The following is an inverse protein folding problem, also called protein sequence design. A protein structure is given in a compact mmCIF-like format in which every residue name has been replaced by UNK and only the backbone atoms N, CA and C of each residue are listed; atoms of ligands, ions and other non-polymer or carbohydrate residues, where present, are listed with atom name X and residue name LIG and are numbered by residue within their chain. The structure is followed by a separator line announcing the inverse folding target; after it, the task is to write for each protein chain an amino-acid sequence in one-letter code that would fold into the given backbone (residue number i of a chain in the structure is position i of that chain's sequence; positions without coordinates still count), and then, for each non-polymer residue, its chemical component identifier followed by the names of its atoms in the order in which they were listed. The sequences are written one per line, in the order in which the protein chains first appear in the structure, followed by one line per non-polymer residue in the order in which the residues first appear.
data_IF_277874542536
#
_entry.id   IF_277874542536
#
_cell.length_a   1.000
_cell.length_b   1.000
_cell.length_c   1.000
_cell.angle_alpha   90.00
_cell.angle_beta   90.00
_cell.angle_gamma   90.00
#
_symmetry.space_group_name_H-M   'P 1'
#
loop_
_entity.id
_entity.type
_entity.pdbx_description
1 polymer ?
#
# COMPACT_ATOMS: atom_id res chain seq x y z
N UNK A 1 22.48 17.14 18.89
CA UNK A 1 22.30 16.81 17.54
C UNK A 1 22.75 15.27 17.21
N UNK A 2 21.36 14.54 17.05
CA UNK A 2 21.69 13.27 16.33
C UNK A 2 22.13 13.10 15.28
N UNK A 3 22.95 12.38 15.15
CA UNK A 3 23.24 11.87 13.41
C UNK A 3 22.04 11.52 12.86
N UNK A 4 22.33 11.46 11.30
CA UNK A 4 21.64 11.00 10.67
C UNK A 4 21.31 9.58 10.83
N UNK A 5 20.34 9.12 11.08
CA UNK A 5 20.03 7.26 11.38
C UNK A 5 20.06 7.08 9.59
N UNK A 6 20.26 6.09 9.98
CA UNK A 6 19.89 5.17 8.71
C UNK A 6 18.88 5.36 7.51
N UNK A 7 18.10 6.33 7.98
CA UNK A 7 16.42 6.68 7.37
C UNK A 7 16.37 8.08 7.37
N UNK A 8 15.63 8.72 6.82
CA UNK A 8 15.23 10.25 6.86
C UNK A 8 14.44 10.53 8.11
N UNK A 9 14.53 11.52 8.47
CA UNK A 9 13.64 11.64 9.98
C UNK A 9 12.32 11.46 9.58
N UNK A 10 11.40 11.85 8.23
CA UNK A 10 9.97 11.78 8.66
C UNK A 10 9.31 10.08 8.17
N UNK A 11 10.46 9.46 8.11
CA UNK A 11 10.32 8.13 7.90
C UNK A 11 10.30 7.66 9.73
N UNK A 12 11.42 8.16 10.07
CA UNK A 12 11.40 7.76 11.64
C UNK A 12 10.44 8.28 12.33
N UNK A 13 9.54 9.89 11.96
CA UNK A 13 8.42 10.28 12.98
C UNK A 13 7.30 9.04 12.68
N UNK A 14 7.04 8.68 11.34
CA UNK A 14 5.88 7.84 11.02
C UNK A 14 5.89 6.61 11.61
N UNK A 15 7.13 5.87 11.78
CA UNK A 15 7.52 4.66 12.22
C UNK A 15 7.38 4.55 13.66
N UNK A 16 7.37 5.71 14.63
CA UNK A 16 7.92 5.85 15.77
C UNK A 16 6.35 6.04 16.42
N UNK A 17 5.68 6.98 15.93
CA UNK A 17 3.99 7.12 15.96
C UNK A 17 3.30 5.63 15.47
N UNK A 18 3.04 5.09 14.82
CA UNK A 18 2.60 3.82 14.55
C UNK A 18 3.11 3.02 15.79
N UNK A 19 4.14 2.93 15.86
CA UNK A 19 4.71 1.55 17.46
C UNK A 19 3.91 2.24 18.67
N UNK A 20 4.18 3.71 18.78
CA UNK A 20 3.63 4.04 19.65
C UNK A 20 2.21 3.96 20.02
N UNK A 21 1.14 4.19 19.16
CA UNK A 21 0.06 3.91 19.15
C UNK A 21 -0.72 3.21 18.41
N UNK A 22 -0.46 2.41 17.42
CA UNK A 22 -1.20 0.88 16.82
C UNK A 22 -2.18 -0.03 17.55
N UNK A 23 -1.97 0.20 18.80
CA UNK A 23 -2.59 -0.95 20.20
C UNK A 23 -4.01 -0.23 20.25
N UNK A 24 -3.69 1.41 20.86
CA UNK A 24 -5.36 1.67 20.70
C UNK A 24 -5.40 2.74 19.55
N UNK A 25 -5.02 3.13 18.81
CA UNK A 25 -5.63 3.71 17.22
C UNK A 25 -4.97 2.77 15.85
N UNK A 26 -6.26 1.94 16.07
CA UNK A 26 -6.19 0.84 14.77
C UNK A 26 -5.87 1.84 13.37
N UNK A 27 -7.16 3.38 13.45
CA UNK A 27 -7.38 3.93 12.20
C UNK A 27 -5.38 4.51 11.69
N UNK A 28 -4.50 4.41 12.70
CA UNK A 28 -3.25 5.06 12.64
C UNK A 28 -2.55 4.29 10.83
N UNK A 29 -3.44 3.34 10.60
CA UNK A 29 -2.73 2.28 9.52
C UNK A 29 -3.11 2.63 8.23
N UNK A 30 -4.48 3.51 8.37
CA UNK A 30 -5.14 3.81 7.04
C UNK A 30 -4.92 5.12 7.03
N UNK A 31 -4.70 5.69 5.37
CA UNK A 31 -4.36 6.90 4.93
C UNK A 31 -5.23 7.37 3.71
N UNK A 32 -5.99 8.59 3.59
CA UNK A 32 -6.50 8.81 2.48
C UNK A 32 -5.19 9.35 1.10
N UNK A 33 -5.76 8.25 -0.05
CA UNK A 33 -4.98 8.19 -1.43
C UNK A 33 -5.94 9.22 -2.14
N UNK A 34 -5.23 10.33 -2.44
CA UNK A 34 -5.31 10.92 -3.75
C UNK A 34 -5.20 10.80 -5.05
N UNK A 35 -6.07 10.68 -6.35
CA UNK A 35 -5.29 9.77 -7.28
C UNK A 35 -6.18 11.16 -8.58
N UNK A 36 -5.56 11.06 -9.69
CA UNK A 36 -6.90 11.68 -10.73
C UNK A 36 -7.34 10.35 -11.46
N UNK A 37 -8.60 11.12 -11.70
CA UNK A 37 -8.70 10.22 -13.41
C UNK A 37 -8.64 11.64 -14.72
N UNK A 38 -7.98 11.00 -15.70
CA UNK A 38 -8.24 11.92 -16.94
C UNK A 38 -9.57 12.68 -17.21
N UNK A 39 -9.73 13.99 -17.86
CA UNK A 39 -10.71 14.44 -18.41
C UNK A 39 -11.47 13.65 -18.91
N UNK A 40 -12.75 13.27 -19.03
CA UNK A 40 -13.37 12.68 -19.53
C UNK A 40 -13.98 13.13 -21.46
N UNK A 41 -13.76 12.34 -22.05
CA UNK A 41 -13.92 12.88 -23.45
C UNK A 41 -15.55 13.67 -23.70
N UNK A 42 -16.11 12.94 -22.90
CA UNK A 42 -17.78 13.32 -22.85
C UNK A 42 -17.94 14.72 -21.99
N UNK A 43 -17.10 15.08 -21.04
CA UNK A 43 -17.04 16.67 -20.30
C UNK A 43 -16.68 17.23 -21.49
N UNK A 44 -17.36 18.78 -21.16
CA UNK A 44 -17.12 20.01 -21.81
C UNK A 44 -16.30 20.86 -21.31
N UNK A 45 -15.61 20.22 -19.72
CA UNK A 45 -14.08 20.51 -19.18
C UNK A 45 -13.35 19.71 -19.25
N UNK A 46 -12.55 20.61 -19.87
CA UNK A 46 -10.82 19.26 -19.89
C UNK A 46 -10.11 18.84 -18.38
N UNK A 47 -10.81 18.53 -17.71
CA UNK A 47 -10.30 19.28 -16.38
C UNK A 47 -9.89 17.55 -15.47
N UNK A 48 -9.20 17.33 -15.00
CA UNK A 48 -8.47 16.03 -14.43
C UNK A 48 -9.54 16.20 -13.15
N UNK A 49 -10.05 14.82 -13.10
CA UNK A 49 -10.92 14.92 -11.77
C UNK A 49 -10.55 14.34 -10.45
N UNK A 50 -10.20 14.67 -9.24
CA UNK A 50 -9.32 14.27 -8.18
C UNK A 50 -10.35 13.38 -7.31
N UNK A 51 -9.89 12.03 -7.23
CA UNK A 51 -10.67 10.74 -6.22
C UNK A 51 -10.20 10.13 -5.11
N UNK A 52 -10.83 10.29 -3.82
CA UNK A 52 -9.92 10.01 -3.07
C UNK A 52 -10.62 8.66 -2.11
N UNK A 53 -10.16 8.14 -1.34
CA UNK A 53 -10.33 6.92 -0.41
C UNK A 53 -9.73 6.36 0.43
N UNK A 54 -9.43 5.79 1.30
CA UNK A 54 -8.51 5.07 2.57
C UNK A 54 -8.28 4.01 1.54
N UNK A 55 -7.02 3.50 2.34
CA UNK A 55 -6.19 2.47 1.81
C UNK A 55 -5.25 2.34 3.13
N UNK A 56 -4.91 0.85 2.98
CA UNK A 56 -4.19 0.78 4.45
C UNK A 56 -2.79 0.43 4.33
N UNK A 57 -1.69 1.41 5.32
CA UNK A 57 -0.42 1.28 4.86
C UNK A 57 0.06 0.20 5.30
N UNK A 58 0.64 -1.06 4.67
CA UNK A 58 1.40 -2.24 4.88
C UNK A 58 2.84 -2.62 4.97
N UNK A 59 3.26 -1.25 5.76
CA UNK A 59 4.68 -1.14 5.56
C UNK A 59 5.73 -0.31 4.55
N UNK A 60 6.81 -0.45 4.96
CA UNK A 60 7.80 -0.20 4.31
C UNK A 60 8.70 -0.69 3.42
N UNK A 61 8.98 -0.95 2.08
CA UNK A 61 9.85 -1.76 1.31
C UNK A 61 10.57 -2.57 1.75
N UNK A 62 10.85 -3.70 1.60
CA UNK A 62 11.34 -4.63 2.19
C UNK A 62 11.64 -4.53 3.61
N UNK A 63 10.78 -4.39 4.81
CA UNK A 63 10.77 -4.05 5.97
C UNK A 63 9.65 -5.23 6.64
N UNK A 64 10.57 -5.67 7.89
CA UNK A 64 9.62 -6.97 8.82
C UNK A 64 9.90 -6.36 10.29
N UNK A 65 8.75 -6.40 11.06
CA UNK A 65 8.65 -6.07 12.40
C UNK A 65 9.48 -7.53 12.85
N UNK A 66 10.50 -7.01 13.58
CA UNK A 66 11.49 -7.79 14.46
C UNK A 66 11.50 -7.39 15.69
N UNK A 67 11.54 -8.20 16.85
CA UNK A 67 12.02 -8.33 18.33
C UNK A 67 13.51 -8.14 18.48
N UNK A 68 14.12 -8.56 17.77
CA UNK A 68 15.34 -8.67 17.47
C UNK A 68 16.01 -7.88 17.46
N UNK A 69 15.89 -6.31 16.86
CA UNK A 69 16.59 -5.31 16.56
C UNK A 69 16.26 -4.14 17.25
N UNK A 70 17.18 -3.33 17.73
CA UNK A 70 16.85 -1.99 18.43
C UNK A 70 15.82 -0.91 18.12
N UNK A 71 15.82 -1.15 16.24
CA UNK A 71 14.63 -0.03 15.28
C UNK A 71 13.29 -1.07 15.45
N UNK A 72 13.16 -2.27 15.71
CA UNK A 72 11.84 -3.22 16.17
C UNK A 72 11.50 -3.64 14.59
N UNK A 73 12.66 -3.39 13.37
CA UNK A 73 12.45 -3.47 12.37
C UNK A 73 13.82 -4.41 11.33
N UNK A 74 13.65 -5.36 10.59
CA UNK A 74 14.60 -5.90 9.87
C UNK A 74 14.45 -6.74 8.49
N UNK A 75 14.99 -6.56 7.20
CA UNK A 75 15.04 -7.01 6.02
C UNK A 75 14.21 -7.96 6.12
N UNK A 76 13.53 -7.88 4.88
CA UNK A 76 12.35 -9.33 4.79
C UNK A 76 13.55 -10.36 4.02
N UNK A 77 13.86 -9.72 2.76
CA UNK A 77 15.02 -10.40 2.01
C UNK A 77 16.48 -9.34 2.59
N UNK A 78 17.57 -10.44 2.90
CA UNK A 78 18.44 -10.22 4.53
C UNK A 78 19.49 -9.50 3.71
N UNK A 79 19.54 -10.01 1.92
CA UNK A 79 20.71 -9.11 1.11
C UNK A 79 20.33 -7.76 1.22
N UNK A 80 19.42 -7.76 1.14
CA UNK A 80 18.77 -6.03 0.68
C UNK A 80 18.75 -5.21 1.92
N UNK A 81 18.79 -3.86 2.37
CA UNK A 81 18.44 -3.13 3.16
C UNK A 81 16.78 -2.87 3.39
N UNK A 82 16.35 -1.85 4.20
CA UNK A 82 14.95 -1.39 3.92
C UNK A 82 14.52 -0.47 2.85
N UNK A 83 13.95 -0.03 2.33
CA UNK A 83 13.54 1.23 1.58
C UNK A 83 12.93 2.46 2.62
N UNK A 84 12.29 3.05 1.84
CA UNK A 84 11.43 4.22 2.45
C UNK A 84 9.87 4.02 1.46
N UNK A 85 10.26 3.54 0.23
CA UNK A 85 9.11 3.27 -0.39
C UNK A 85 7.94 2.99 0.81
N UNK A 86 6.70 3.21 0.52
CA UNK A 86 5.17 2.90 1.64
C UNK A 86 4.65 1.85 0.51
N UNK A 87 4.30 0.87 1.09
CA UNK A 87 3.22 -0.26 0.60
C UNK A 87 2.01 -0.01 1.16
N UNK A 88 1.61 -0.32 -0.39
CA UNK A 88 -0.17 -0.85 0.40
C UNK A 88 -0.56 -1.55 -0.92
N UNK A 89 -1.86 -2.07 -0.95
CA UNK A 89 -2.31 -2.89 -1.34
C UNK A 89 -3.91 -2.76 -2.36
N UNK A 90 -3.85 -3.34 -3.69
CA UNK A 90 -5.15 -2.93 -4.55
C UNK A 90 -5.55 -4.16 -4.94
N UNK A 91 -7.25 -4.58 -5.66
CA UNK A 91 -7.26 -4.99 -6.07
C UNK A 91 -6.70 -4.73 -7.79
N UNK A 92 -6.24 -5.16 -8.66
CA UNK A 92 -5.40 -4.45 -10.43
C UNK A 92 -6.50 -4.17 -10.75
N UNK A 93 -8.03 -4.52 -10.66
CA UNK A 93 -8.85 -4.12 -11.83
C UNK A 93 -9.93 -2.63 -11.14
N UNK A 94 -9.35 -2.17 -9.83
CA UNK A 94 -9.92 -1.11 -9.22
C UNK A 94 -9.35 0.21 -10.17
N UNK A 95 -10.98 1.15 -10.21
CA UNK A 95 -10.86 2.43 -10.60
C UNK A 95 -9.26 3.09 -10.17
N UNK A 96 -9.05 3.11 -8.82
CA UNK A 96 -7.37 3.75 -8.80
C UNK A 96 -6.14 3.05 -9.18
N UNK A 97 -6.51 1.99 -9.91
CA UNK A 97 -5.71 1.29 -10.83
C UNK A 97 -5.57 1.63 -12.07
N UNK A 98 -6.35 2.26 -13.01
CA UNK A 98 -6.94 2.98 -14.06
C UNK A 98 -6.20 4.16 -14.02
N UNK A 99 -6.60 5.10 -12.80
CA UNK A 99 -6.33 6.30 -12.48
C UNK A 99 -4.59 6.77 -12.60
N UNK A 100 -4.32 5.53 -11.70
CA UNK A 100 -2.96 5.52 -11.66
C UNK A 100 -2.19 5.38 -13.17
N UNK A 101 -2.67 4.60 -13.65
CA UNK A 101 -2.01 4.39 -15.00
C UNK A 101 -1.97 5.32 -16.16
N UNK A 102 -3.27 6.37 -15.82
CA UNK A 102 -3.40 7.50 -16.67
C UNK A 102 -2.67 8.39 -16.12
N UNK A 103 -2.26 8.55 -15.23
CA UNK A 103 -1.91 9.79 -14.48
C UNK A 103 -0.31 10.07 -14.36
N UNK A 104 0.48 8.63 -15.14
CA UNK A 104 1.49 8.31 -14.96
C UNK A 104 2.11 7.96 -13.40
N UNK A 105 1.35 7.23 -12.94
CA UNK A 105 1.53 7.20 -10.99
C UNK A 105 1.73 8.49 -10.01
N UNK A 106 1.34 9.51 -10.51
CA UNK A 106 1.47 10.73 -9.81
C UNK A 106 -0.15 10.57 -8.96
N UNK A 107 -0.04 10.74 -7.49
CA UNK A 107 -1.12 10.71 -6.10
C UNK A 107 -0.40 11.45 -5.06
N UNK A 108 -1.04 11.86 -4.42
CA UNK A 108 -0.67 12.36 -2.73
C UNK A 108 -1.46 11.68 -2.17
N UNK A 109 -0.19 10.94 -0.97
CA UNK A 109 -1.23 10.90 0.49
C UNK A 109 -1.69 11.46 1.65
N UNK A 110 -2.79 11.59 2.00
CA UNK A 110 -2.97 12.56 3.43
C UNK A 110 -3.06 11.76 4.45
N UNK A 111 -2.05 11.65 5.42
CA UNK A 111 -2.32 10.52 6.65
C UNK A 111 -1.94 11.54 7.77
N UNK A 112 -3.14 11.26 8.51
CA UNK A 112 -3.62 11.65 10.10
C UNK A 112 -3.04 10.67 10.92
N UNK A 113 -2.26 11.20 12.02
CA UNK A 113 -1.67 10.49 13.29
C UNK A 113 -2.63 11.23 14.41
N UNK A 114 -4.40 10.65 14.81
CA UNK A 114 -4.81 11.62 16.01
C UNK A 114 -3.59 11.59 17.35
N UNK A 115 -3.14 10.52 17.94
CA UNK A 115 -2.63 10.67 19.11
C UNK A 115 -1.64 11.28 19.33
N UNK A 116 -0.83 11.26 18.19
CA UNK A 116 0.27 12.06 18.16
C UNK A 116 0.32 13.71 17.48
N UNK A 117 -0.96 13.71 17.23
CA UNK A 117 -1.25 15.31 16.72
C UNK A 117 -0.23 15.40 15.48
N UNK A 118 0.56 14.30 14.46
CA UNK A 118 0.90 14.63 13.62
C UNK A 118 0.38 14.42 11.79
N UNK A 119 0.50 15.15 10.83
CA UNK A 119 -0.16 15.17 9.72
C UNK A 119 1.28 14.89 8.44
N UNK A 120 1.11 14.06 8.11
CA UNK A 120 1.94 13.76 6.55
C UNK A 120 0.50 13.49 5.33
N UNK A 121 1.71 14.70 4.82
CA UNK A 121 1.17 14.49 3.29
C UNK A 121 2.38 14.17 2.30
N UNK A 122 2.24 13.15 1.66
CA UNK A 122 3.17 12.25 0.78
C UNK A 122 2.80 12.60 -0.53
N UNK A 123 3.70 13.08 -1.11
CA UNK A 123 3.66 13.12 -2.44
C UNK A 123 4.63 12.76 -3.65
N UNK A 124 4.12 11.76 -4.63
CA UNK A 124 5.56 10.83 -5.11
C UNK A 124 4.19 10.20 -6.56
N UNK A 125 4.97 9.07 -6.87
CA UNK A 125 4.42 8.09 -7.83
C UNK A 125 4.38 6.72 -7.17
N UNK A 126 3.05 6.39 -7.55
CA UNK A 126 2.72 5.06 -7.37
C UNK A 126 3.04 3.83 -8.29
N UNK A 127 3.50 3.02 -8.10
CA UNK A 127 3.84 1.76 -8.77
C UNK A 127 2.94 1.19 -8.79
N UNK A 128 2.31 0.18 -9.61
CA UNK A 128 1.48 -0.83 -9.60
C UNK A 128 2.14 -2.14 -9.49
N UNK A 129 2.07 -3.50 -9.11
CA UNK A 129 2.85 -4.24 -9.00
C UNK A 129 2.15 -5.58 -8.47
N UNK A 130 1.68 -6.12 -10.24
CA UNK A 130 0.50 -7.39 -10.47
C UNK A 130 1.35 -8.64 -10.30
N UNK A 131 0.32 -9.53 -10.46
CA UNK A 131 0.83 -10.72 -10.98
C UNK A 131 2.23 -10.76 -12.17
N UNK A 132 3.22 -11.81 -11.86
CA UNK A 132 3.73 -12.13 -13.34
C UNK A 132 2.89 -12.07 -14.58
N UNK A 133 3.61 -11.56 -15.68
CA UNK A 133 2.51 -12.11 -17.18
C UNK A 133 1.06 -11.09 -17.28
N UNK A 134 0.90 -10.00 -16.20
CA UNK A 134 -0.25 -9.31 -16.17
C UNK A 134 0.50 -8.04 -16.90
N UNK A 135 -0.28 -7.18 -17.96
CA UNK A 135 0.59 -5.86 -19.03
C UNK A 135 1.09 -4.69 -17.74
N UNK A 136 0.43 -5.05 -17.05
CA UNK A 136 0.91 -3.49 -15.98
C UNK A 136 2.82 -4.10 -15.08
N UNK A 137 2.88 -5.44 -14.89
CA UNK A 137 3.85 -5.94 -14.68
C UNK A 137 5.07 -5.57 -15.20
N UNK A 138 5.13 -5.46 -16.44
CA UNK A 138 6.28 -4.42 -17.28
C UNK A 138 6.25 -3.35 -17.18
N UNK A 139 5.57 -2.37 -17.19
CA UNK A 139 5.50 -0.82 -16.37
C UNK A 139 6.45 -0.57 -15.20
N UNK A 140 6.35 -2.10 -13.90
CA UNK A 140 6.75 -1.56 -13.03
C UNK A 140 8.37 -1.61 -13.22
N UNK A 141 8.84 -0.63 -12.34
CA UNK A 141 10.61 -0.15 -12.57
C UNK A 141 11.21 -0.85 -11.47
N UNK A 142 11.16 -2.43 -11.74
CA UNK A 142 11.83 -3.22 -11.02
C UNK A 142 13.56 -2.79 -10.30
N UNK A 143 14.06 -2.41 -10.95
CA UNK A 143 15.96 -2.40 -10.71
C UNK A 143 15.67 -1.04 -10.11
N UNK A 144 15.07 0.16 -9.90
CA UNK A 144 15.07 1.50 -10.00
C UNK A 144 14.31 1.31 -8.33
N UNK A 145 13.40 1.01 -8.42
CA UNK A 145 12.65 0.87 -7.07
C UNK A 145 13.21 -0.36 -5.79
N UNK A 146 14.45 -1.11 -6.42
CA UNK A 146 14.75 -2.66 -5.53
C UNK A 146 15.95 -1.44 -4.31
N UNK A 147 15.33 -2.09 -2.87
CA UNK A 147 16.20 -1.28 -2.07
C UNK A 147 17.83 -1.77 -2.27
N UNK A 148 19.06 -0.73 -1.51
CA UNK A 148 20.51 -1.05 -1.80
C UNK A 148 20.55 -2.52 -1.09
N UNK A 149 21.55 -2.62 -1.97
CA UNK A 149 22.41 -4.00 -1.27
C UNK A 149 22.89 -3.83 0.21
N UNK A 150 22.82 -4.62 1.16
CA UNK A 150 23.30 -4.56 2.70
C UNK A 150 25.10 -4.40 1.97
N UNK A 151 25.72 -3.65 3.12
CA UNK A 151 27.24 -3.50 3.09
C UNK A 151 27.82 -4.94 3.33
N UNK A 152 28.32 -5.24 2.24
CA UNK A 152 29.30 -6.49 2.00
C UNK A 152 28.87 -7.59 1.59
N UNK A 153 27.27 -7.43 0.80
CA UNK A 153 26.68 -8.42 0.36
C UNK A 153 27.03 -8.20 -1.45
N UNK A 154 27.98 -9.12 -2.07
CA UNK A 154 28.46 -8.86 -3.15
C UNK A 154 27.46 -10.05 -4.29
N UNK A 155 26.32 -10.48 -3.92
CA UNK A 155 25.94 -11.21 -4.52
C UNK A 155 25.31 -10.57 -5.92
N UNK A 156 25.07 -11.53 -6.88
CA UNK A 156 24.43 -10.86 -8.41
C UNK A 156 22.47 -10.81 -8.21
N UNK A 157 22.04 -11.24 -7.55
CA UNK A 157 21.04 -11.92 -7.70
C UNK A 157 20.08 -10.60 -7.34
N UNK A 158 18.79 -10.38 -8.32
CA UNK A 158 17.81 -8.92 -8.20
C UNK A 158 16.86 -9.30 -6.95
N UNK A 159 16.42 -8.25 -6.48
CA UNK A 159 15.89 -8.07 -5.25
C UNK A 159 13.88 -8.62 -6.00
N UNK A 160 14.28 -9.52 -5.08
CA UNK A 160 12.60 -10.49 -5.32
C UNK A 160 11.31 -10.13 -4.90
N UNK A 161 10.63 -9.44 -6.42
CA UNK A 161 9.42 -8.53 -6.38
C UNK A 161 8.60 -9.23 -6.17
N UNK A 162 8.22 -10.52 -6.78
CA UNK A 162 7.08 -11.48 -6.64
C UNK A 162 7.47 -11.95 -4.95
N UNK A 163 8.74 -12.60 -4.33
CA UNK A 163 8.35 -12.53 -2.91
C UNK A 163 8.26 -11.75 -1.86
N UNK A 164 8.31 -10.02 -2.47
CA UNK A 164 8.15 -9.70 -1.81
C UNK A 164 6.09 -9.01 -2.00
N UNK A 165 5.90 -9.14 -2.52
CA UNK A 165 4.29 -8.84 -3.44
C UNK A 165 3.52 -10.20 -2.33
N UNK A 166 4.42 -11.27 -2.46
CA UNK A 166 3.40 -12.75 -1.96
C UNK A 166 3.50 -12.83 -0.41
N UNK A 167 4.44 -12.43 0.18
CA UNK A 167 4.22 -12.21 1.62
C UNK A 167 4.03 -10.93 2.15
N UNK A 168 3.41 -10.20 0.99
CA UNK A 168 2.53 -8.74 1.85
C UNK A 168 0.90 -9.82 1.70
N UNK A 169 0.77 -10.48 0.51
CA UNK A 169 -0.66 -11.00 0.54
C UNK A 169 -0.71 -12.39 1.55
N UNK A 170 0.36 -12.90 2.01
CA UNK A 170 0.05 -13.74 2.77
C UNK A 170 -0.29 -12.62 3.99
N UNK A 171 0.15 -12.01 4.32
CA UNK A 171 -0.12 -11.58 6.13
C UNK A 171 -1.84 -10.74 5.54
N UNK A 172 -2.60 -11.19 4.24
CA UNK A 172 -4.04 -10.54 4.76
C UNK A 172 -4.98 -11.53 5.40
N UNK A 173 -5.35 -10.93 6.17
CA UNK A 173 -7.05 -11.42 7.06
C UNK A 173 -7.61 -12.62 5.73
N UNK A 174 -8.55 -13.62 6.40
CA UNK A 174 -9.48 -14.19 5.70
C UNK A 174 -10.27 -13.49 4.66
N UNK A 175 -11.15 -12.45 5.37
CA UNK A 175 -11.95 -11.50 4.74
C UNK A 175 -11.40 -10.97 3.26
N UNK A 176 -9.97 -9.97 3.89
CA UNK A 176 -9.39 -9.59 2.94
C UNK A 176 -8.63 -10.22 1.61
N UNK A 177 -8.64 -12.02 1.76
CA UNK A 177 -8.34 -12.26 1.20
C UNK A 177 -9.42 -12.69 -0.34
N UNK A 178 -10.35 -13.31 0.64
CA UNK A 178 -11.53 -13.36 -0.15
C UNK A 178 -11.93 -12.71 -1.18
N UNK A 179 -12.14 -10.78 -0.72
CA UNK A 179 -12.64 -9.50 -1.22
C UNK A 179 -11.54 -9.71 -2.66
N UNK A 180 -10.95 -10.15 -2.81
CA UNK A 180 -10.07 -9.89 -4.56
C UNK A 180 -10.80 -10.91 -5.62
N UNK A 181 -11.65 -11.59 -4.61
CA UNK A 181 -12.11 -12.93 -5.70
C UNK A 181 -13.50 -12.11 -5.91
N UNK A 182 -14.36 -11.02 -5.14
CA UNK A 182 -14.71 -10.92 -5.32
C UNK A 182 -15.42 -10.20 -7.49
N UNK A 183 -16.84 -9.89 -7.50
CA UNK A 183 -16.60 -9.14 -8.75
C UNK A 183 -15.99 -7.70 -8.53
N UNK A 184 -15.41 -7.24 -9.89
CA UNK A 184 -14.76 -5.77 -9.65
C UNK A 184 -15.07 -4.94 -9.02
N UNK A 185 -14.31 -4.45 -8.23
CA UNK A 185 -14.21 -3.09 -6.98
C UNK A 185 -15.19 -2.19 -7.65
N UNK A 186 -16.28 -1.90 -6.81
CA UNK A 186 -17.32 -0.63 -7.34
C UNK A 186 -17.88 -0.86 -9.04
N UNK A 187 -18.38 -1.72 -9.34
CA UNK A 187 -19.00 -2.18 -10.27
C UNK A 187 -20.14 -2.49 -9.71
N UNK A 188 -21.43 -2.38 -10.57
CA UNK A 188 -23.08 -2.74 -10.06
C UNK A 188 -23.07 -4.11 -9.29
N UNK A 189 -24.20 -4.04 -8.42
CA UNK A 189 -24.08 -5.25 -7.68
C UNK A 189 -25.17 -6.14 -8.69
N UNK A 190 -24.51 -7.84 -8.53
CA UNK A 190 -25.29 -8.47 -9.67
C UNK A 190 -26.90 -8.45 -9.67
N UNK A 191 -27.15 -8.61 -7.96
CA UNK A 191 -28.52 -8.49 -7.51
C UNK A 191 -29.07 -7.07 -7.08
N UNK A 192 -28.48 -6.33 -7.63
CA UNK A 192 -28.90 -4.72 -7.57
C UNK A 192 -30.33 -4.87 -8.28
N UNK A 193 -31.41 -4.97 -8.40
CA UNK A 193 -32.73 -5.31 -9.05
C UNK A 193 -33.38 -5.71 -8.17
N UNK A 194 -32.69 -6.78 -7.25
CA UNK A 194 -33.17 -7.40 -6.12
C UNK A 194 -33.15 -6.70 -4.58
N UNK A 195 -32.02 -5.99 -4.25
CA UNK A 195 -31.83 -5.55 -3.93
C UNK A 195 -32.43 -4.08 -3.36
N UNK A 196 -33.86 -4.02 -3.08
CA UNK A 196 -34.64 -2.92 -2.77
C UNK A 196 -34.13 -2.12 -2.14
N UNK A 197 -34.49 -0.72 -1.60
CA UNK A 197 -34.67 0.14 -0.71
C UNK A 197 -34.81 -0.13 0.36
N UNK A 198 -35.53 -1.12 1.39
CA UNK A 198 -35.85 -1.83 2.32
C UNK A 198 -34.61 -2.85 2.94
N UNK A 199 -33.20 -2.91 2.29
CA UNK A 199 -32.53 -3.92 3.27
C UNK A 199 -31.30 -2.75 3.42
N UNK A 200 -31.31 -1.81 3.38
CA UNK A 200 -30.60 -0.72 4.23
C UNK A 200 -29.27 -0.52 3.06
N UNK A 201 -28.51 1.27 3.08
CA UNK A 201 -27.42 1.40 2.66
C UNK A 201 -26.31 1.39 3.65
N UNK A 202 -24.73 1.25 3.13
CA UNK A 202 -23.89 1.12 3.71
C UNK A 202 -24.39 2.17 4.92
N UNK A 203 -23.92 1.08 6.21
CA UNK A 203 -23.82 2.41 7.43
C UNK A 203 -25.36 2.20 8.16
N UNK A 204 -25.88 1.71 7.65
CA UNK A 204 -27.43 1.40 8.04
C UNK A 204 -27.68 -0.08 8.91
N UNK A 205 -28.53 -0.03 10.07
CA UNK A 205 -28.28 -0.80 11.60
C UNK A 205 -28.65 -2.06 10.35
N UNK A 206 -29.08 -2.63 9.37
CA UNK A 206 -29.06 -3.93 9.21
C UNK A 206 -28.58 -5.20 10.02
N UNK A 207 -28.77 -6.02 10.54
CA UNK A 207 -27.48 -6.90 11.17
C UNK A 207 -27.12 -7.93 10.16
N UNK A 208 -26.12 -8.18 9.77
CA UNK A 208 -25.40 -8.23 8.64
C UNK A 208 -26.00 -9.89 8.31
N UNK A 209 -27.03 -9.61 7.33
CA UNK A 209 -27.82 -11.05 6.46
C UNK A 209 -26.46 -11.20 5.68
N UNK A 210 -25.66 -11.98 5.71
CA UNK A 210 -24.60 -12.94 4.75
C UNK A 210 -24.98 -14.10 4.31
N UNK A 211 -26.60 -13.15 3.66
CA UNK A 211 -27.31 -14.12 2.69
C UNK A 211 -26.58 -14.20 1.40
N UNK A 212 -26.82 -15.32 0.57
CA UNK A 212 -26.75 -15.55 -0.81
C UNK A 212 -27.04 -14.57 -1.80
N UNK A 213 -27.82 -13.24 -1.30
CA UNK A 213 -28.61 -12.38 -2.16
C UNK A 213 -27.82 -11.35 -1.85
N UNK A 214 -27.56 -10.82 -0.43
CA UNK A 214 -26.42 -9.71 -0.73
C UNK A 214 -25.05 -9.74 -0.94
N UNK A 215 -24.56 -11.30 -1.39
CA UNK A 215 -23.16 -11.94 -1.04
C UNK A 215 -23.33 -13.30 -1.45
N UNK A 216 -22.97 -13.35 -2.69
CA UNK A 216 -23.69 -14.85 -3.61
C UNK A 216 -21.50 -15.19 -3.70
N UNK A 217 -20.72 -14.27 -2.65
CA UNK A 217 -19.00 -14.48 -3.14
C UNK A 217 -18.84 -14.95 -2.00
N UNK A 218 -17.64 -16.09 -2.13
CA UNK A 218 -16.92 -15.82 -0.55
C UNK A 218 -16.62 -15.30 -0.03
N UNK A 219 -16.82 -14.82 1.41
CA UNK A 219 -16.62 -14.39 2.61
C UNK A 219 -15.47 -14.28 2.76
N UNK A 220 -14.39 -15.52 3.16
CA UNK A 220 -13.68 -15.50 3.84
C UNK A 220 -12.74 -16.80 2.86
N UNK A 221 -11.19 -16.42 2.60
CA UNK A 221 -10.65 -17.88 2.31
C UNK A 221 -9.37 -17.94 3.48
N UNK A 222 -9.15 -19.43 3.36
CA UNK A 222 -7.71 -19.45 4.27
C UNK A 222 -6.73 -19.29 4.44
N UNK A 223 -5.88 -19.26 5.20
CA UNK A 223 -4.62 -18.68 5.18
C UNK A 223 -3.58 -19.66 5.11
N UNK A 224 -3.55 -20.40 3.85
CA UNK A 224 -2.08 -21.64 4.09
C UNK A 224 -1.21 -22.09 4.82
N UNK A 225 -0.49 -20.55 5.27
CA UNK A 225 0.38 -20.66 6.12
C UNK A 225 0.57 -20.53 7.72
N UNK A 226 -1.17 -20.88 8.05
CA UNK A 226 -1.45 -20.95 8.73
C UNK A 226 -2.24 -22.27 9.62
N UNK A 227 -2.42 -23.39 8.35
CA UNK A 227 -2.86 -24.50 8.69
C UNK A 227 -1.86 -25.54 8.62
N UNK A 228 -2.06 -26.17 9.54
CA UNK A 228 -0.69 -27.63 9.92
C UNK A 228 -0.27 -28.05 8.65
N UNK A 229 -1.33 -28.64 7.89
CA UNK A 229 -1.17 -29.35 6.43
C UNK A 229 -0.48 -28.35 5.43
N UNK A 230 -1.04 -26.98 5.45
CA UNK A 230 -0.76 -25.90 4.57
C UNK A 230 -1.94 -26.03 3.50
N UNK A 231 -0.98 -26.17 1.86
CA UNK A 231 -2.04 -26.01 1.03
C UNK A 231 -2.78 -27.63 0.71
N UNK A 232 -2.06 -28.18 1.57
CA UNK A 232 -2.95 -29.86 0.75
C UNK A 232 -4.17 -29.80 1.83
N UNK A 233 -4.53 -29.05 3.03
CA UNK A 233 -5.94 -28.87 3.74
C UNK A 233 -6.68 -28.08 3.25
N UNK A 234 -6.23 -27.67 1.93
CA UNK A 234 -7.35 -26.81 1.20
C UNK A 234 -8.32 -27.67 0.15
N UNK A 235 -9.50 -27.53 0.32
CA UNK A 235 -10.58 -28.01 -0.85
C UNK A 235 -10.43 -27.80 -2.29
N UNK A 236 -10.20 -28.02 -3.28
CA UNK A 236 -9.96 -27.92 -5.07
C UNK A 236 -10.82 -26.89 -5.24
N UNK A 237 -11.64 -26.13 -4.62
CA UNK A 237 -12.35 -24.86 -4.40
C UNK A 237 -12.08 -23.64 -3.92
N UNK A 238 -11.00 -24.08 -2.53
CA UNK A 238 -10.70 -23.22 -2.23
C UNK A 238 -9.32 -22.72 -3.15
N UNK A 239 -8.72 -23.82 -2.97
CA UNK A 239 -7.23 -23.44 -4.00
C UNK A 239 -7.72 -22.66 -5.39
N UNK A 240 -8.58 -22.88 -6.37
CA UNK A 240 -8.91 -22.10 -6.99
C UNK A 240 -9.72 -20.84 -6.82
N UNK A 241 -10.41 -20.49 -6.18
CA UNK A 241 -10.73 -19.21 -5.56
C UNK A 241 -9.53 -18.44 -4.59
N UNK A 242 -8.50 -18.98 -4.36
CA UNK A 242 -7.10 -18.20 -3.92
C UNK A 242 -5.85 -17.97 -4.81
N UNK A 243 -6.23 -18.85 -5.53
CA UNK A 243 -5.18 -18.44 -7.51
C UNK A 243 -6.20 -17.17 -7.64
N UNK A 244 -7.61 -17.32 -7.68
CA UNK A 244 -7.96 -16.34 -8.77
C UNK A 244 -8.08 -14.87 -7.37
N UNK A 245 -8.24 -15.19 -6.13
CA UNK A 245 -7.91 -13.43 -5.24
C UNK A 245 -6.28 -13.54 -5.65
N UNK A 246 -5.43 -14.01 -5.57
CA UNK A 246 -4.04 -14.04 -5.74
C UNK A 246 -3.34 -13.31 -7.67
N UNK A 247 -4.26 -13.73 -8.04
CA UNK A 247 -4.52 -12.82 -9.48
C UNK A 247 -4.46 -11.60 -9.56
N UNK A 248 -5.72 -11.23 -8.71
CA UNK A 248 -6.31 -9.77 -8.93
C UNK A 248 -5.27 -8.94 -8.28
N UNK A 249 -4.41 -9.44 -6.82
CA UNK A 249 -3.81 -8.83 -6.04
C UNK A 249 -2.60 -8.05 -6.46
N UNK A 250 -2.92 -6.55 -6.16
CA UNK A 250 -1.38 -5.85 -6.70
C UNK A 250 -0.76 -5.34 -5.43
N UNK A 251 0.61 -5.40 -5.50
CA UNK A 251 1.22 -4.67 -4.30
C UNK A 251 1.07 -2.72 -4.96
N UNK A 252 0.88 -1.66 -4.58
CA UNK A 252 1.57 -0.79 -4.92
C UNK A 252 2.32 -0.42 -4.08
N UNK A 253 3.69 0.27 -4.56
CA UNK A 253 4.60 0.75 -4.38
C UNK A 253 4.19 2.49 -4.39
N UNK A 254 4.36 3.18 -3.32
CA UNK A 254 4.55 4.44 -3.03
C UNK A 254 5.87 4.64 -3.09
N UNK A 255 6.46 5.74 -4.15
CA UNK A 255 7.42 6.21 -4.11
C UNK A 255 7.81 8.06 -3.34
N UNK A 256 7.94 8.40 -2.20
CA UNK A 256 7.72 9.52 -1.46
C UNK A 256 8.97 9.93 -2.96
N UNK A 257 8.33 11.63 -3.04
CA UNK A 257 9.25 12.38 -3.83
C UNK A 257 9.27 13.74 -2.73
N UNK A 258 8.02 14.38 -2.21
CA UNK A 258 8.21 15.02 -1.15
C UNK A 258 7.13 14.53 0.14
N UNK A 259 7.75 15.21 1.29
CA UNK A 259 6.88 14.93 2.63
C UNK A 259 6.50 16.14 3.13
N UNK A 260 5.49 17.19 3.53
CA UNK A 260 4.85 17.89 4.44
C UNK A 260 4.65 17.19 5.37
N UNK A 261 5.47 17.40 6.23
CA UNK A 261 4.60 17.32 7.95
C UNK A 261 4.93 18.26 8.77
N UNK A 262 3.30 17.91 9.24
CA UNK A 262 2.71 19.49 10.23
C UNK A 262 2.38 18.95 11.63
N UNK A 263 3.39 19.22 12.95
CA UNK A 263 3.17 18.80 14.40
C UNK A 263 2.08 19.81 14.58
N UNK A 264 1.11 19.65 15.10
CA UNK A 264 0.48 20.59 15.43
C UNK A 264 0.35 20.66 17.19
N UNK A 265 0.45 19.50 18.10
CA UNK A 265 0.80 19.54 18.96
C UNK A 265 2.52 20.70 20.06
N UNK A 266 2.69 20.94 18.55
CA UNK A 266 4.00 21.53 18.79
C UNK A 266 4.27 22.78 17.92
N UNK A 267 3.38 23.47 17.08
CA UNK A 267 3.14 24.16 16.26
C UNK A 267 4.46 24.51 15.25
N UNK A 268 4.54 23.07 14.40
CA UNK A 268 5.57 22.59 14.13
C UNK A 268 5.53 22.54 12.46
N UNK A 269 5.90 22.60 11.36
CA UNK A 269 5.65 22.37 10.01
C UNK A 269 7.48 21.81 9.29
N UNK A 270 7.86 20.92 8.57
CA UNK A 270 8.89 21.09 7.60
C UNK A 270 8.38 20.07 6.67
N UNK A 271 8.97 20.31 5.36
CA UNK A 271 9.46 20.09 4.16
C UNK A 271 10.40 19.39 4.27
N UNK A 272 9.94 17.68 3.54
CA UNK A 272 11.24 16.44 3.27
C UNK A 272 11.10 16.76 2.13
N UNK A 273 12.28 17.12 1.43
CA UNK A 273 12.55 16.75 -0.36
C UNK A 273 13.71 15.77 -0.91
N UNK A 274 13.25 14.55 -1.42
CA UNK A 274 14.40 13.61 -2.04
C UNK A 274 14.80 14.64 -2.87
N UNK A 275 16.64 14.39 -2.74
CA UNK A 275 17.06 14.98 -4.04
C UNK A 275 17.87 13.85 -4.43
N UNK A 276 17.59 13.96 -6.01
CA UNK A 276 17.68 13.29 -7.17
C UNK A 276 19.44 13.69 -7.18
N UNK A 277 20.02 12.53 -7.04
CA UNK A 277 21.32 12.48 -7.55
C UNK A 277 21.51 13.09 -9.05
N UNK A 278 22.62 13.79 -9.57
CA UNK A 278 22.37 13.88 -10.81
C UNK A 278 23.02 13.13 -11.85
N UNK A 279 23.77 12.01 -11.06
CA UNK A 279 24.19 10.54 -11.79
C UNK A 279 24.11 9.17 -11.24
N UNK A 280 22.62 8.96 -11.13
CA UNK A 280 22.69 7.59 -10.35
C UNK A 280 21.78 6.82 -11.50
N UNK A 281 21.92 6.26 -12.33
CA UNK A 281 21.79 5.46 -13.30
C UNK A 281 21.81 3.62 -12.79
N UNK A 282 22.27 3.20 -11.40
CA UNK A 282 22.87 2.28 -10.76
C UNK A 282 21.49 1.94 -9.27
N UNK A 283 20.58 1.03 -9.50
CA UNK A 283 19.88 0.46 -8.40
C UNK A 283 20.42 0.77 -6.84
N UNK A 284 19.91 1.31 -6.22
CA UNK A 284 20.08 1.42 -4.65
C UNK A 284 21.17 2.60 -4.02
N UNK A 285 20.75 3.29 -5.07
CA UNK A 285 21.82 4.90 -3.73
C UNK A 285 20.82 5.20 -2.47
N UNK A 286 21.63 5.23 -1.77
CA UNK A 286 21.30 5.79 -0.63
C UNK A 286 20.57 7.41 -1.16
N UNK A 287 19.23 7.06 -0.05
CA UNK A 287 18.04 8.35 -0.59
C UNK A 287 18.68 9.34 0.01
N UNK A 288 19.00 10.69 -0.76
CA UNK A 288 19.14 11.86 -0.23
C UNK A 288 17.87 12.52 0.13
N UNK A 289 17.81 13.27 1.36
CA UNK A 289 16.66 13.80 1.94
C UNK A 289 16.77 15.08 2.57
N UNK A 290 15.99 16.52 1.88
CA UNK A 290 16.76 17.90 2.76
C UNK A 290 15.45 18.08 3.49
N UNK A 291 15.94 19.04 4.42
CA UNK A 291 14.62 19.27 5.82
C UNK A 291 14.39 20.59 5.58
N UNK A 292 13.83 21.08 5.32
CA UNK A 292 13.28 23.00 4.96
C UNK A 292 12.57 23.13 6.10
N UNK A 293 12.76 23.77 7.19
CA UNK A 293 11.38 24.27 8.12
C UNK A 293 10.56 25.72 7.67
N UNK A 294 9.08 24.86 7.11
CA UNK A 294 8.14 25.90 7.40
C UNK A 294 7.49 26.50 8.23
N UNK A 295 7.00 27.68 8.04
CA UNK A 295 5.91 28.20 8.69
C UNK A 295 4.40 27.35 9.10
N UNK A 296 4.44 27.16 10.13
CA UNK A 296 2.90 25.82 10.36
C UNK A 296 1.36 26.06 9.90
#
# INVERSE_FOLDING_TARGET
MAGPGPHPRWKQLIQNSINAHIQDEKSILYHALATLSPASASSSTSASVPHVRYVVHRGFLNENRSSKTPTGTAPAQSSFTTGTSLLTTSDVRAPKVAELDSSGGWAEVAWWHDSAQLQFRISGQIHVLPRPGHPLADKFPRERLAPARQPGDTGKDAFDWEAERLRIFHKMSPSLLASFARPVPGSEHPNAAKLGDEQGGPGEDDKPTKDDLQSPWPQELPQPQKLDGGEADLTDEQKETLEVSKSHFALLVIEPHQIDVVDLARDKRSLFQRVTPSSSANGGAQEEWKETRLVP
#
